data_IF_969436764886
#
_entry.id   IF_969436764886
#
_cell.length_a   1.000
_cell.length_b   1.000
_cell.length_c   1.000
_cell.angle_alpha   90.00
_cell.angle_beta   90.00
_cell.angle_gamma   90.00
#
_symmetry.space_group_name_H-M   'P 1'
#
loop_
_entity.id
_entity.type
_entity.pdbx_description
1 polymer ?
#
# COMPACT_ATOMS: atom_id res chain seq x y z
N UNK A 1 -7.79 -5.20 6.63
CA UNK A 1 -6.10 -3.95 7.01
C UNK A 1 -6.05 -3.24 8.04
N UNK A 2 -5.17 -3.56 8.56
CA UNK A 2 -4.93 -1.67 9.64
C UNK A 2 -3.50 -1.55 8.81
N UNK A 3 -3.14 -0.08 8.93
CA UNK A 3 -1.88 0.18 8.63
C UNK A 3 -1.59 1.66 9.50
N UNK A 4 -0.78 1.89 9.82
CA UNK A 4 -0.30 3.08 10.47
C UNK A 4 -0.78 4.35 10.22
N UNK A 5 -0.58 4.51 9.06
CA UNK A 5 -0.36 5.85 8.13
C UNK A 5 -2.06 5.61 7.75
N UNK A 6 -2.74 4.73 7.42
CA UNK A 6 -4.27 5.06 6.99
C UNK A 6 -5.05 4.84 8.34
N UNK A 7 -6.54 5.52 8.07
CA UNK A 7 -7.72 5.46 8.83
C UNK A 7 -8.19 3.78 8.69
N UNK A 8 -8.25 3.64 10.11
CA UNK A 8 -8.68 2.37 10.23
C UNK A 8 -10.17 2.31 9.49
N UNK A 9 -10.73 1.26 9.13
CA UNK A 9 -11.71 0.77 8.30
C UNK A 9 -12.46 1.66 7.04
N UNK A 10 -11.66 2.43 6.77
CA UNK A 10 -12.06 3.69 5.94
C UNK A 10 -12.18 2.53 4.24
N UNK A 11 -12.03 1.55 3.82
CA UNK A 11 -12.03 0.91 3.55
C UNK A 11 -12.03 -0.80 3.73
N UNK A 12 -12.95 -1.47 3.51
CA UNK A 12 -13.33 -2.75 3.37
C UNK A 12 -12.04 -3.99 2.80
N UNK A 13 -11.41 -4.80 3.77
CA UNK A 13 -10.84 -5.71 3.10
C UNK A 13 -10.56 -6.33 2.02
N UNK A 14 -9.96 -6.21 0.57
CA UNK A 14 -10.37 -7.11 -0.11
C UNK A 14 -9.00 -7.97 -0.76
N UNK A 15 -8.90 -9.23 -0.53
CA UNK A 15 -7.25 -9.98 -0.60
C UNK A 15 -6.80 -9.85 -1.86
N UNK A 16 -7.33 -9.67 -2.84
CA UNK A 16 -6.29 -8.91 -4.02
C UNK A 16 -6.33 -7.58 -4.13
N UNK A 17 -6.51 -6.59 -3.85
CA UNK A 17 -5.44 -5.63 -3.36
C UNK A 17 -4.55 -5.64 -2.47
N UNK A 18 -4.41 -6.43 -1.39
CA UNK A 18 -3.52 -6.24 -0.40
C UNK A 18 -2.61 -7.52 -1.20
N UNK A 19 -2.52 -8.53 -1.86
CA UNK A 19 -1.58 -8.80 -2.68
C UNK A 19 -1.14 -8.41 -3.74
N UNK A 20 -1.93 -7.74 -4.70
CA UNK A 20 -1.36 -6.49 -5.64
C UNK A 20 -0.11 -5.16 -4.85
N UNK A 21 -0.65 -4.97 -3.90
CA UNK A 21 0.28 -3.81 -2.93
C UNK A 21 1.35 -4.39 -2.83
N UNK A 22 1.37 -5.80 -2.17
CA UNK A 22 2.72 -6.61 -1.18
C UNK A 22 3.40 -6.57 -2.42
N UNK A 23 2.71 -7.33 -3.66
CA UNK A 23 3.69 -7.72 -4.94
C UNK A 23 4.61 -6.01 -5.64
N UNK A 24 3.86 -4.89 -5.49
CA UNK A 24 4.08 -3.82 -6.36
C UNK A 24 5.06 -2.71 -4.82
N UNK A 25 5.16 -3.28 -3.86
CA UNK A 25 5.75 -2.50 -2.57
C UNK A 25 7.73 -3.13 -3.01
N UNK A 26 7.68 -5.18 -3.02
CA UNK A 26 8.69 -5.34 -3.32
C UNK A 26 9.62 -5.21 -4.53
N UNK A 27 9.18 -4.90 -5.78
CA UNK A 27 9.47 -4.75 -6.93
C UNK A 27 8.69 -3.72 -7.79
N UNK A 28 9.31 -3.04 -8.84
CA UNK A 28 8.57 -2.03 -9.83
C UNK A 28 7.53 -3.14 -10.77
N UNK A 29 6.20 -2.46 -10.17
CA UNK A 29 5.00 -3.08 -11.14
C UNK A 29 4.25 -2.32 -11.54
N UNK A 30 3.74 -2.56 -13.06
CA UNK A 30 2.70 -2.01 -13.38
C UNK A 30 1.24 -3.00 -13.19
N UNK A 31 0.47 -2.30 -12.75
CA UNK A 31 -1.02 -2.63 -12.13
C UNK A 31 -2.08 -2.05 -13.22
N UNK A 32 -2.75 -3.57 -14.10
CA UNK A 32 -3.56 -2.93 -14.92
C UNK A 32 -5.32 -3.61 -14.43
N UNK A 33 -5.92 -2.79 -14.35
CA UNK A 33 -7.54 -3.51 -13.57
C UNK A 33 -8.24 -2.65 -14.36
N UNK A 34 -9.29 -3.06 -14.66
CA UNK A 34 -10.35 -2.20 -14.77
C UNK A 34 -11.21 -0.94 -13.77
N UNK A 35 -11.33 0.03 -14.04
CA UNK A 35 -11.91 1.21 -13.15
C UNK A 35 -13.05 0.53 -12.34
N UNK A 36 -12.77 1.27 -10.91
CA UNK A 36 -13.70 0.81 -9.38
C UNK A 36 -13.23 -0.70 -8.98
N UNK A 37 -11.91 -1.29 -9.55
CA UNK A 37 -11.29 -2.74 -8.82
C UNK A 37 -10.47 -1.98 -7.58
N UNK A 38 -10.38 -0.61 -7.48
CA UNK A 38 -9.58 -0.47 -6.50
C UNK A 38 -7.71 -0.25 -6.76
N UNK A 39 -8.14 0.49 -7.99
CA UNK A 39 -6.76 0.69 -8.32
C UNK A 39 -6.09 2.23 -7.31
N UNK A 40 -6.60 2.80 -6.97
CA UNK A 40 -6.51 4.10 -6.06
C UNK A 40 -5.92 3.68 -4.57
N UNK A 41 -7.04 2.58 -4.12
CA UNK A 41 -6.54 2.05 -3.08
C UNK A 41 -5.29 1.05 -2.70
N UNK A 42 -5.02 0.36 -4.11
CA UNK A 42 -3.58 -0.50 -3.82
C UNK A 42 -2.96 0.78 -4.24
N UNK A 43 -3.06 1.78 -5.25
CA UNK A 43 -1.76 2.73 -4.43
C UNK A 43 -1.14 3.51 -3.39
N UNK A 44 -2.67 3.89 -2.86
CA UNK A 44 -2.81 4.36 -1.38
C UNK A 44 -1.53 2.72 -0.39
N UNK A 45 -2.50 2.14 -0.73
CA UNK A 45 -1.38 0.81 0.73
C UNK A 45 0.23 0.89 -0.24
N UNK A 46 0.57 1.06 -1.32
CA UNK A 46 1.52 0.70 -1.75
C UNK A 46 2.74 2.15 -1.59
N UNK A 47 2.09 2.98 -1.59
CA UNK A 47 2.68 4.30 -0.93
C UNK A 47 2.42 4.32 0.76
N UNK A 48 1.80 3.71 1.33
CA UNK A 48 2.01 4.04 2.72
C UNK A 48 2.99 2.95 3.56
N UNK A 49 2.81 1.75 2.61
CA UNK A 49 4.23 0.90 3.10
C UNK A 49 5.22 1.32 2.85
N UNK A 50 5.50 2.59 1.69
CA UNK A 50 6.88 2.85 1.28
C UNK A 50 6.98 4.18 2.31
N UNK A 51 6.34 5.01 2.77
CA UNK A 51 6.13 6.25 3.72
C UNK A 51 6.60 5.78 5.29
N UNK A 52 6.37 4.42 5.39
CA UNK A 52 6.88 3.57 6.82
C UNK A 52 8.09 3.41 6.90
N UNK A 53 8.06 2.47 5.50
CA UNK A 53 9.97 1.92 5.35
C UNK A 53 10.73 2.91 5.72
N UNK A 54 10.77 4.37 4.56
CA UNK A 54 11.43 5.75 4.96
C UNK A 54 11.48 6.24 5.84
N UNK A 55 10.46 6.42 6.99
CA UNK A 55 9.94 7.07 8.23
C UNK A 55 11.24 5.97 9.22
N UNK A 56 11.13 4.86 8.86
CA UNK A 56 12.05 3.63 9.77
C UNK A 56 13.41 3.62 9.23
N UNK A 57 13.69 4.06 8.29
CA UNK A 57 15.26 4.44 7.58
C UNK A 57 15.95 5.50 8.09
N UNK A 58 14.78 6.41 7.97
CA UNK A 58 15.90 8.00 8.49
C UNK A 58 15.68 7.53 10.38
N UNK A 59 15.23 6.92 10.99
CA UNK A 59 15.01 7.06 12.58
C UNK A 59 16.47 6.10 12.87
N UNK A 60 16.81 5.06 12.07
CA UNK A 60 18.09 4.45 12.15
C UNK A 60 19.96 5.46 11.74
N UNK A 61 19.35 6.26 10.92
CA UNK A 61 20.30 7.67 10.29
C UNK A 61 20.39 8.57 11.82
N UNK A 62 19.80 8.76 12.73
CA UNK A 62 19.78 9.46 14.50
C UNK A 62 20.01 8.86 14.94
#
# INVERSE_FOLDING_TARGET
MSHPLLWPKAVESRVYQKKIADVAYEKDTVVILPTALGKTIISALVAADILKRQKERNKNIL
#
